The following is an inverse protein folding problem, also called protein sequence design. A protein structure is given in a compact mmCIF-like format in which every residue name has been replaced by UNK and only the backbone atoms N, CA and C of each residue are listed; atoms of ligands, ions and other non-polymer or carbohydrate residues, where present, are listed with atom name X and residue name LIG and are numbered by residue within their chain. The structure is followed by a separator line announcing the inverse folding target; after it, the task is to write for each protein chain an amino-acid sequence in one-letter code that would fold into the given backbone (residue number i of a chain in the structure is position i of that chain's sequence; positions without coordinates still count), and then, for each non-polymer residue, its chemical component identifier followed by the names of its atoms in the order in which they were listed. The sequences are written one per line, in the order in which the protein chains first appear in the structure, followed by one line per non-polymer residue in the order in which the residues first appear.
data_IF_754060689643
#
_entry.id   IF_754060689643
#
_cell.length_a   1.000
_cell.length_b   1.000
_cell.length_c   1.000
_cell.angle_alpha   90.00
_cell.angle_beta   90.00
_cell.angle_gamma   90.00
#
_symmetry.space_group_name_H-M   'P 1'
#
loop_
_entity.id
_entity.type
_entity.pdbx_description
1 polymer ?
#
# COMPACT_ATOMS: atom_id res chain seq x y z
N UNK A 1 3.78 -17.43 8.27
CA UNK A 1 2.60 -16.32 8.34
C UNK A 1 3.11 -15.29 7.11
N UNK A 2 1.91 -14.68 6.83
CA UNK A 2 2.37 -13.77 5.78
C UNK A 2 3.36 -12.12 6.05
N UNK A 3 4.23 -11.90 5.32
CA UNK A 3 5.52 -11.16 5.68
C UNK A 3 4.67 -9.96 4.69
N UNK A 4 4.47 -8.79 4.93
CA UNK A 4 4.75 -7.82 4.36
C UNK A 4 5.36 -6.77 4.79
N UNK A 5 5.98 -5.89 3.86
CA UNK A 5 6.84 -5.07 3.79
C UNK A 5 6.06 -3.86 3.63
N UNK A 6 6.19 -3.27 4.61
CA UNK A 6 4.83 -1.67 5.03
C UNK A 6 5.78 -0.45 5.08
N UNK A 7 5.87 0.09 3.66
CA UNK A 7 6.26 1.43 3.68
C UNK A 7 5.73 2.65 4.36
N UNK A 8 6.05 2.90 5.47
CA UNK A 8 5.65 4.17 6.15
C UNK A 8 6.09 5.67 5.79
N UNK A 9 5.75 6.46 5.02
CA UNK A 9 5.94 7.88 4.36
C UNK A 9 5.42 9.06 5.36
N UNK A 10 6.40 9.51 6.19
CA UNK A 10 6.21 10.66 7.20
C UNK A 10 5.68 11.57 6.26
N UNK A 11 5.43 12.35 7.15
CA UNK A 11 4.50 14.27 6.40
C UNK A 11 6.17 15.03 6.05
N UNK A 12 7.20 14.43 7.05
CA UNK A 12 8.41 15.34 7.13
C UNK A 12 9.08 14.66 5.51
N UNK A 13 8.80 14.38 5.03
CA UNK A 13 9.30 13.11 3.31
C UNK A 13 9.83 12.19 3.48
N UNK A 14 10.41 11.83 5.03
CA UNK A 14 10.93 10.64 5.08
C UNK A 14 9.95 9.07 4.60
N UNK A 15 10.43 8.34 4.37
CA UNK A 15 9.85 7.30 4.39
C UNK A 15 10.96 5.73 5.13
N UNK A 16 10.11 4.89 5.68
CA UNK A 16 10.67 3.72 6.44
C UNK A 16 9.94 2.44 6.11
N UNK A 17 10.59 1.95 6.13
CA UNK A 17 10.32 0.72 5.57
C UNK A 17 10.13 -0.97 6.67
N UNK A 18 9.17 -1.15 7.23
CA UNK A 18 9.33 -1.70 8.09
C UNK A 18 8.73 -3.54 7.64
N UNK A 19 9.17 -4.45 8.08
CA UNK A 19 8.72 -5.76 7.82
C UNK A 19 7.74 -6.07 8.95
N UNK A 20 6.32 -6.75 8.44
CA UNK A 20 5.72 -6.91 9.48
C UNK A 20 4.85 -8.29 9.66
N UNK A 21 4.61 -9.28 10.30
CA UNK A 21 4.30 -10.58 10.12
C UNK A 21 2.69 -10.37 10.55
N UNK A 22 2.18 -9.72 9.84
CA UNK A 22 0.14 -9.89 10.52
C UNK A 22 -0.84 -9.92 9.22
N UNK A 23 -1.61 -10.77 9.94
CA UNK A 23 -2.70 -11.31 9.22
C UNK A 23 -4.17 -10.43 9.23
N UNK A 24 -4.01 -9.10 10.45
CA UNK A 24 -4.80 -8.15 10.57
C UNK A 24 -4.69 -6.92 9.27
N UNK A 25 -3.96 -7.09 8.45
CA UNK A 25 -3.94 -6.03 7.38
C UNK A 25 -4.95 -7.14 5.99
N UNK A 26 -5.05 -8.15 6.19
CA UNK A 26 -6.19 -9.12 4.97
C UNK A 26 -7.08 -8.68 5.24
N UNK A 27 -7.98 -8.12 4.01
CA UNK A 27 -9.25 -7.49 3.65
C UNK A 27 -9.38 -6.24 4.02
N UNK A 28 -8.49 -5.50 4.62
CA UNK A 28 -8.40 -3.64 4.18
C UNK A 28 -8.40 -3.17 3.03
N UNK A 29 -8.62 -2.16 2.48
CA UNK A 29 -9.01 -1.18 1.08
C UNK A 29 -7.98 -0.23 0.93
N UNK A 30 -7.97 -0.07 -0.40
CA UNK A 30 -6.96 1.37 -0.59
C UNK A 30 -7.97 2.26 -0.09
N UNK A 31 -7.22 3.42 0.78
CA UNK A 31 -8.09 4.74 1.09
C UNK A 31 -8.52 4.51 2.67
N UNK A 32 -8.43 2.99 3.15
CA UNK A 32 -8.96 2.78 4.86
C UNK A 32 -7.42 3.31 5.45
N UNK A 33 -8.33 3.78 6.81
CA UNK A 33 -7.32 4.27 7.64
C UNK A 33 -7.01 2.40 9.10
N UNK A 34 -5.99 2.59 9.43
CA UNK A 34 -5.47 2.05 10.09
C UNK A 34 -4.68 2.29 10.94
N UNK A 35 -5.00 1.82 12.65
CA UNK A 35 -4.40 2.32 13.87
C UNK A 35 -3.26 1.94 13.87
N UNK A 36 -1.66 2.36 14.06
CA UNK A 36 -0.44 1.85 13.91
C UNK A 36 0.28 0.87 15.21
N UNK A 37 -0.33 1.06 16.20
CA UNK A 37 -0.80 -0.16 17.01
C UNK A 37 -0.43 -1.77 16.66
N UNK A 38 -0.86 -1.67 15.24
CA UNK A 38 -0.92 -3.43 14.44
C UNK A 38 0.63 -3.56 14.12
N UNK A 39 1.38 -2.23 13.77
CA UNK A 39 2.49 -2.32 13.10
C UNK A 39 3.67 -2.34 14.16
N UNK A 40 3.40 -1.72 15.53
CA UNK A 40 4.30 -1.25 16.38
C UNK A 40 4.55 0.10 16.61
N UNK A 41 3.55 0.84 16.02
CA UNK A 41 3.80 2.33 15.57
C UNK A 41 2.46 2.94 16.75
N UNK A 42 2.60 3.12 17.70
CA UNK A 42 1.91 3.13 18.97
C UNK A 42 1.20 4.55 18.59
N UNK A 43 -0.47 5.26 18.88
CA UNK A 43 -0.51 6.12 18.68
C UNK A 43 -0.54 7.00 17.17
N UNK A 44 -0.11 6.08 16.04
CA UNK A 44 0.26 6.61 15.08
C UNK A 44 -1.46 5.96 14.51
N UNK A 45 -1.85 7.00 13.36
CA UNK A 45 -2.75 6.84 11.83
C UNK A 45 -2.23 6.64 10.67
N UNK A 46 -2.60 5.57 10.26
CA UNK A 46 -1.65 5.46 8.87
C UNK A 46 -3.04 4.94 8.15
N UNK A 47 -2.79 5.52 6.66
CA UNK A 47 -3.73 5.41 5.31
C UNK A 47 -3.36 4.70 4.71
N UNK A 48 -3.93 3.53 4.37
CA UNK A 48 -3.41 2.80 2.89
C UNK A 48 -3.73 3.73 1.87
N UNK A 49 -2.25 3.96 0.76
CA UNK A 49 -2.46 4.38 -0.29
C UNK A 49 -2.58 3.59 -1.98
N UNK A 50 -1.53 2.04 -1.19
CA UNK A 50 -1.36 1.60 -2.19
C UNK A 50 -0.67 -0.10 -1.94
N UNK A 51 -0.32 -0.90 -2.76
CA UNK A 51 0.70 -1.50 -2.59
C UNK A 51 0.74 -2.27 -3.95
N UNK A 52 1.97 -3.57 -3.60
CA UNK A 52 2.30 -4.02 -4.71
C UNK A 52 2.14 -5.65 -4.65
N UNK A 53 2.00 -6.64 -5.39
CA UNK A 53 1.82 -8.38 -5.03
C UNK A 53 2.56 -8.71 -6.05
N UNK A 54 3.02 -9.67 -5.55
CA UNK A 54 4.32 -10.71 -5.56
C UNK A 54 5.06 -10.47 -6.82
N UNK A 55 4.27 -10.38 -8.02
CA UNK A 55 4.39 -10.28 -9.27
C UNK A 55 4.50 -8.83 -9.93
N UNK A 56 5.15 -7.90 -8.91
CA UNK A 56 5.12 -6.70 -8.96
C UNK A 56 3.74 -5.98 -9.91
N UNK A 57 2.69 -6.34 -9.71
CA UNK A 57 1.63 -5.56 -10.32
C UNK A 57 1.12 -4.80 -9.05
N UNK A 58 0.49 -3.11 -9.46
CA UNK A 58 0.22 -2.05 -8.51
C UNK A 58 -1.21 -2.44 -8.25
N UNK A 59 -1.39 -2.32 -6.89
CA UNK A 59 -2.72 -2.36 -7.00
C UNK A 59 -3.66 -0.92 -7.44
N UNK A 60 -5.10 -1.00 -7.70
CA UNK A 60 -5.70 0.06 -7.61
C UNK A 60 -6.87 0.40 -7.44
N UNK A 61 -7.20 1.51 -6.71
CA UNK A 61 -8.19 1.81 -5.77
C UNK A 61 -9.76 1.95 -6.70
N UNK A 62 -9.51 1.89 -7.67
CA UNK A 62 -10.82 2.08 -8.81
C UNK A 62 -11.24 0.44 -8.68
N UNK A 63 -10.55 -0.36 -8.84
CA UNK A 63 -10.91 -2.17 -9.26
C UNK A 63 -11.04 -2.95 -7.60
N UNK A 64 -12.29 -2.86 -7.44
CA UNK A 64 -13.01 -3.45 -6.31
C UNK A 64 -11.98 -5.01 -6.49
N UNK A 65 -12.04 -5.46 -5.13
CA UNK A 65 -11.58 -6.97 -4.97
C UNK A 65 -10.45 -7.33 -4.73
N UNK A 66 -10.07 -8.62 -4.66
CA UNK A 66 -8.54 -9.00 -4.37
C UNK A 66 -8.00 -9.72 -5.17
N UNK A 67 -8.64 -10.03 -6.50
CA UNK A 67 -7.81 -10.50 -7.56
C UNK A 67 -7.03 -9.85 -8.67
N UNK A 68 -6.50 -10.30 -9.31
CA UNK A 68 -5.93 -9.77 -10.49
C UNK A 68 -7.18 -9.70 -11.59
N UNK A 69 -7.00 -8.27 -11.96
CA UNK A 69 -7.57 -8.35 -13.48
C UNK A 69 -6.99 -7.59 -14.64
N UNK A 70 -7.14 -7.79 -15.40
CA UNK A 70 -7.12 -6.98 -16.95
C UNK A 70 -7.76 -5.77 -17.31
N UNK A 71 -7.70 -4.40 -16.98
CA UNK A 71 -8.72 -3.48 -17.62
C UNK A 71 -7.58 -2.47 -18.59
N UNK A 72 -8.75 -2.18 -18.99
CA UNK A 72 -8.01 -1.07 -20.15
C UNK A 72 -7.99 0.23 -20.04
N UNK A 73 -6.47 0.27 -19.66
CA UNK A 73 -6.00 1.27 -18.97
C UNK A 73 -5.69 2.45 -20.33
N UNK A 74 -6.44 3.91 -19.65
CA UNK A 74 -5.33 5.01 -20.63
C UNK A 74 -4.84 5.86 -19.97
N UNK A 75 -4.40 6.41 -18.71
CA UNK A 75 -3.45 6.73 -18.00
C UNK A 75 -3.49 5.93 -16.44
N UNK A 76 -2.21 6.04 -15.83
CA UNK A 76 -2.39 5.96 -14.22
C UNK A 76 -1.36 5.14 -13.57
N UNK A 77 -1.30 3.98 -12.62
CA UNK A 77 -0.87 3.46 -11.82
C UNK A 77 -1.09 1.87 -12.62
N UNK A 78 -0.01 1.40 -13.17
CA UNK A 78 0.38 0.67 -13.99
C UNK A 78 0.40 0.98 -15.61
N UNK A 79 0.17 2.11 -16.19
CA UNK A 79 0.04 2.17 -17.18
C UNK A 79 0.47 4.10 -17.36
N UNK A 80 2.01 3.64 -18.18
CA UNK A 80 2.38 5.48 -18.38
C UNK A 80 2.29 5.29 -19.55
N UNK A 81 1.54 5.96 -20.61
CA UNK A 81 1.62 6.09 -22.17
C UNK A 81 2.47 7.02 -22.53
N UNK A 82 3.08 7.01 -23.76
CA UNK A 82 3.62 7.43 -24.57
C UNK A 82 3.23 8.69 -25.05
N UNK A 83 2.24 8.11 -25.65
CA UNK A 83 1.37 8.98 -26.76
C UNK A 83 0.59 9.24 -26.42
N UNK A 84 -0.06 10.50 -26.79
CA UNK A 84 -2.05 10.63 -26.87
C UNK A 84 -2.73 9.70 -27.36
N UNK A 85 -3.70 9.44 -26.40
CA UNK A 85 -5.05 8.52 -26.84
C UNK A 85 -4.53 7.16 -26.95
N UNK A 86 -3.46 6.30 -27.01
CA UNK A 86 -3.72 5.13 -26.92
C UNK A 86 -3.75 4.15 -25.19
N UNK A 87 -4.90 3.77 -25.77
CA UNK A 87 -5.21 2.37 -24.62
C UNK A 87 -4.43 1.55 -24.60
N UNK A 88 -4.25 0.53 -22.98
CA UNK A 88 -3.72 -0.72 -23.70
C UNK A 88 -4.16 -1.85 -22.18
N UNK A 89 -4.11 -2.24 -22.53
CA UNK A 89 -4.81 -3.86 -21.81
C UNK A 89 -3.81 -4.67 -20.98
N UNK A 90 -3.93 -3.76 -19.21
CA UNK A 90 -3.15 -3.80 -18.65
C UNK A 90 -3.12 -4.76 -17.34
N UNK A 91 -2.53 -5.75 -16.69
CA UNK A 91 -2.77 -6.93 -15.94
C UNK A 91 -2.67 -6.07 -14.45
N UNK A 92 -3.51 -5.30 -13.36
CA UNK A 92 -3.43 -4.87 -12.36
C UNK A 92 -4.22 -5.02 -11.15
N UNK A 93 -3.85 -5.13 -10.11
CA UNK A 93 -4.21 -5.30 -8.90
C UNK A 93 -5.74 -5.43 -8.58
N UNK A 94 -6.70 -5.46 -7.28
CA UNK A 94 -7.50 -4.98 -7.02
C UNK A 94 -7.25 -4.28 -5.87
N UNK A 95 -8.05 -3.31 -5.34
CA UNK A 95 -8.32 -2.43 -3.97
C UNK A 95 -7.68 -3.31 -2.60
N UNK A 96 -8.11 -4.43 -2.92
CA UNK A 96 -8.29 -5.12 -1.28
C UNK A 96 -6.96 -5.87 -1.20
N UNK A 97 -6.72 -5.92 0.02
CA UNK A 97 -5.21 -7.03 0.98
C UNK A 97 -5.72 -7.69 0.85
N UNK A 98 -4.79 -8.86 0.03
CA UNK A 98 -4.88 -10.58 0.24
C UNK A 98 -2.95 -11.08 0.70
N UNK A 99 -3.17 -11.70 0.99
CA UNK A 99 -2.17 -12.15 1.12
C UNK A 99 -0.83 -12.54 0.06
N UNK A 100 -1.23 -12.08 -0.98
CA UNK A 100 -0.14 -11.92 -2.32
C UNK A 100 0.56 -10.89 -2.25
N UNK A 101 0.27 -10.34 -1.65
CA UNK A 101 0.82 -8.61 -1.48
C UNK A 101 2.03 -9.04 -0.99
N UNK A 102 3.31 -8.13 -1.20
CA UNK A 102 4.85 -8.06 -0.82
C UNK A 102 4.70 -6.75 0.06
N UNK A 103 4.27 -5.80 -0.79
CA UNK A 103 4.28 -4.51 -0.44
C UNK A 103 3.26 -3.48 -0.33
N UNK A 104 2.88 -2.83 1.16
CA UNK A 104 1.95 -1.98 1.59
C UNK A 104 2.10 -0.92 1.53
N UNK A 105 1.67 0.35 0.89
CA UNK A 105 2.32 1.88 0.86
C UNK A 105 1.29 2.34 1.89
N UNK A 106 2.19 3.38 3.23
CA UNK A 106 0.75 3.56 4.10
C UNK A 106 1.55 5.45 4.18
N UNK A 107 0.21 6.33 4.41
CA UNK A 107 0.90 7.63 4.61
C UNK A 107 0.24 7.88 6.22
N UNK A 108 1.02 8.44 7.00
CA UNK A 108 0.91 9.07 8.08
C UNK A 108 -0.29 10.16 8.23
N UNK A 109 -1.21 10.04 8.66
CA UNK A 109 -2.92 11.13 8.92
C UNK A 109 -2.77 11.55 9.86
N UNK A 110 -2.08 10.98 11.22
CA UNK A 110 -2.12 11.80 12.81
C UNK A 110 -0.42 11.19 12.84
N UNK A 111 0.09 11.87 13.33
CA UNK A 111 1.51 11.69 14.16
C UNK A 111 1.07 11.27 16.08
N UNK A 112 1.74 10.31 15.92
CA UNK A 112 1.56 9.55 17.27
C UNK A 112 2.77 10.35 18.10
N UNK A 113 2.99 10.08 19.89
CA UNK A 113 3.90 10.44 21.09
C UNK A 113 5.20 10.42 20.52
N UNK A 114 5.64 9.80 19.67
CA UNK A 114 7.51 9.39 19.68
C UNK A 114 8.03 9.46 17.92
N UNK A 115 8.64 9.98 17.77
CA UNK A 115 9.23 10.26 16.37
C UNK A 115 9.36 8.74 15.79
N UNK A 116 9.08 8.50 14.70
CA UNK A 116 9.29 7.32 13.58
C UNK A 116 10.93 6.84 13.40
N UNK A 117 11.73 8.14 13.49
CA UNK A 117 12.87 7.56 13.33
C UNK A 117 13.33 6.96 14.79
N UNK A 118 13.21 6.93 15.97
CA UNK A 118 13.32 6.07 17.20
C UNK A 118 12.74 4.73 17.16
N UNK A 119 11.41 4.36 16.45
CA UNK A 119 11.43 3.33 16.44
C UNK A 119 11.30 2.41 14.95
N UNK A 120 12.24 3.10 14.70
CA UNK A 120 12.93 2.04 13.19
C UNK A 120 14.55 2.13 13.50
N UNK A 121 14.79 2.95 14.47
CA UNK A 121 16.04 2.84 14.75
C UNK A 121 16.84 1.78 15.79
N UNK A 122 16.16 0.73 16.06
CA UNK A 122 16.69 -0.31 16.42
C UNK A 122 17.00 -2.09 15.59
#
# INVERSE_FOLDING_TARGET
MVKFKIVVSDTDGKSHQLEVETAALIGKKIGDEINGSLIGLEGYKLKITGGSDKCGFPMRHDIHGSAKMRALLSKGPGYKPSDKGIRKRKSVRGNTISSDIVQINTKVVESGDKPISELIGQ
#
